data_IF_914232401637
#
_entry.id   IF_914232401637
#
_cell.length_a   1.000
_cell.length_b   1.000
_cell.length_c   1.000
_cell.angle_alpha   90.00
_cell.angle_beta   90.00
_cell.angle_gamma   90.00
#
_symmetry.space_group_name_H-M   'P 1'
#
loop_
_entity.id
_entity.type
_entity.pdbx_description
1 polymer ?
#
# COMPACT_ATOMS: atom_id res chain seq x y z
N UNK A 1 8.08 -14.21 -5.43
CA UNK A 1 8.00 -12.87 -6.15
C UNK A 1 8.96 -11.60 -5.43
N UNK A 2 9.31 -10.39 -6.26
CA UNK A 2 10.37 -10.05 -6.48
C UNK A 2 9.87 -9.13 -5.12
N UNK A 3 8.89 -8.17 -5.35
CA UNK A 3 8.87 -6.94 -4.31
C UNK A 3 7.36 -7.07 -3.22
N UNK A 4 7.41 -6.73 -2.05
CA UNK A 4 6.24 -7.35 -0.59
C UNK A 4 5.04 -6.57 -1.29
N UNK A 5 4.77 -5.70 -2.31
CA UNK A 5 3.26 -5.63 -2.68
C UNK A 5 2.66 -6.50 -3.84
N UNK A 6 3.26 -6.96 -4.40
CA UNK A 6 3.33 -8.16 -5.29
C UNK A 6 2.49 -9.34 -4.59
N UNK A 7 2.51 -10.02 -3.12
CA UNK A 7 1.81 -10.75 -2.23
C UNK A 7 0.12 -10.82 -1.81
N UNK A 8 0.20 -9.47 -1.79
CA UNK A 8 -1.82 -9.23 -1.42
C UNK A 8 -2.98 -9.57 -2.41
N UNK A 9 -2.49 -9.66 -4.14
CA UNK A 9 -3.78 -10.55 -4.87
C UNK A 9 -3.55 -11.91 -4.41
N UNK A 10 -2.41 -12.50 -4.09
CA UNK A 10 -2.29 -13.93 -4.18
C UNK A 10 -2.81 -14.01 -2.81
N UNK A 11 -2.42 -13.85 -1.44
CA UNK A 11 -2.99 -13.77 -0.14
C UNK A 11 -4.66 -13.48 -0.21
N UNK A 12 -5.34 -12.53 -1.12
CA UNK A 12 -6.78 -12.79 -1.24
C UNK A 12 -7.30 -13.93 -1.86
N UNK A 13 -6.45 -13.97 -3.00
CA UNK A 13 -7.34 -15.07 -3.45
C UNK A 13 -6.75 -16.91 -3.39
N UNK A 14 -6.11 -16.51 -2.58
CA UNK A 14 -5.64 -18.12 -1.72
C UNK A 14 -6.90 -17.99 -0.06
N UNK A 15 -7.05 -17.05 0.62
CA UNK A 15 -8.06 -17.06 1.18
C UNK A 15 -9.44 -17.15 0.87
N UNK A 16 -9.68 -16.34 0.24
CA UNK A 16 -11.06 -16.51 -0.89
C UNK A 16 -11.15 -17.98 -1.28
N UNK A 17 -10.26 -18.85 -2.17
CA UNK A 17 -10.20 -20.33 -1.83
C UNK A 17 -9.94 -21.21 -0.95
N UNK A 18 -9.83 -20.27 0.11
CA UNK A 18 -9.88 -21.44 1.33
C UNK A 18 -8.11 -22.21 1.45
N UNK A 19 -7.18 -21.41 0.73
CA UNK A 19 -6.31 -22.45 0.46
C UNK A 19 -5.09 -21.82 1.48
N UNK A 20 -4.77 -22.94 2.71
CA UNK A 20 -3.25 -22.30 3.49
C UNK A 20 -2.38 -22.12 2.83
N UNK A 21 -2.25 -20.91 3.03
CA UNK A 21 -0.68 -20.21 2.88
C UNK A 21 0.17 -19.83 3.88
N UNK A 22 1.35 -19.36 3.78
CA UNK A 22 2.40 -18.93 4.97
C UNK A 22 3.37 -17.59 3.82
N UNK A 23 3.47 -16.53 4.85
CA UNK A 23 3.56 -15.25 4.20
C UNK A 23 5.50 -15.65 4.98
N UNK A 24 6.66 -15.80 4.14
CA UNK A 24 7.77 -16.07 4.81
C UNK A 24 8.45 -14.56 4.77
N UNK A 25 9.00 -14.22 5.86
CA UNK A 25 9.76 -12.92 5.60
C UNK A 25 9.52 -11.73 5.39
N UNK A 26 7.91 -11.39 5.45
CA UNK A 26 7.60 -10.11 5.12
C UNK A 26 5.93 -10.45 6.09
N UNK A 27 5.66 -9.23 6.80
CA UNK A 27 4.34 -9.06 7.41
C UNK A 27 3.33 -9.23 6.48
N UNK A 28 1.92 -9.76 6.86
CA UNK A 28 1.04 -10.02 6.09
C UNK A 28 0.66 -8.61 5.81
N UNK A 29 0.01 -8.06 4.26
CA UNK A 29 -0.33 -6.89 3.95
C UNK A 29 -1.46 -6.25 5.07
N UNK A 30 -2.59 -7.26 5.35
CA UNK A 30 -3.48 -6.21 6.36
C UNK A 30 -3.13 -5.92 7.72
N UNK A 31 -1.89 -6.63 7.83
CA UNK A 31 -0.93 -6.18 9.40
C UNK A 31 -0.40 -4.89 9.63
N UNK A 32 0.11 -4.58 7.92
CA UNK A 32 0.80 -3.31 8.12
C UNK A 32 0.61 -2.37 8.63
N UNK A 33 1.35 -1.15 9.31
CA UNK A 33 0.55 -0.11 9.85
C UNK A 33 -0.06 0.73 9.08
N UNK A 34 0.31 0.98 7.93
CA UNK A 34 -0.43 2.08 6.83
C UNK A 34 -1.31 1.77 5.93
N UNK A 35 -1.56 0.16 6.11
CA UNK A 35 -2.91 -0.16 5.28
C UNK A 35 -3.89 -0.51 6.62
N UNK A 36 -3.68 -0.57 7.64
CA UNK A 36 -4.61 -0.23 8.83
C UNK A 36 -4.88 0.98 9.26
N UNK A 37 -4.22 2.17 8.96
CA UNK A 37 -4.28 3.51 8.86
C UNK A 37 -5.59 4.02 8.55
N UNK A 38 -5.05 3.57 6.41
CA UNK A 38 -5.70 3.94 5.78
C UNK A 38 -7.52 3.01 5.62
N UNK A 39 -7.46 2.03 6.26
CA UNK A 39 -8.72 1.65 6.52
C UNK A 39 -9.80 2.33 7.61
N UNK A 40 -8.91 2.54 8.41
CA UNK A 40 -9.70 3.63 9.68
C UNK A 40 -9.98 4.39 9.15
N UNK A 41 -9.20 5.17 7.99
CA UNK A 41 -9.70 6.77 7.58
C UNK A 41 -10.75 6.24 6.55
N UNK A 42 -10.89 5.30 5.46
CA UNK A 42 -12.50 4.61 5.35
C UNK A 42 -13.54 4.67 6.49
N UNK A 43 -13.34 4.08 7.62
CA UNK A 43 -14.51 3.90 8.22
C UNK A 43 -14.51 5.13 9.18
N UNK A 44 -14.17 6.06 8.91
CA UNK A 44 -14.22 7.52 9.91
C UNK A 44 -15.36 7.79 8.55
N UNK A 45 -14.98 8.06 7.35
CA UNK A 45 -15.72 8.47 6.22
C UNK A 45 -16.70 8.18 5.88
N UNK A 46 -16.92 6.71 6.15
CA UNK A 46 -18.19 5.42 6.32
C UNK A 46 -19.12 6.12 7.54
N UNK A 47 -18.25 5.81 8.38
CA UNK A 47 -19.79 5.52 9.96
C UNK A 47 -18.04 6.31 10.63
N UNK A 48 -18.45 8.19 11.23
CA UNK A 48 -17.97 8.91 12.24
C UNK A 48 -17.46 8.32 13.48
N UNK A 49 -18.69 7.87 13.86
CA UNK A 49 -19.02 6.99 15.42
C UNK A 49 -18.11 5.95 15.85
N UNK A 50 -17.15 5.53 14.64
CA UNK A 50 -15.89 4.40 14.97
C UNK A 50 -15.18 5.37 15.64
N UNK A 51 -15.37 4.87 17.66
CA UNK A 51 -14.26 5.64 18.33
C UNK A 51 -13.14 5.07 17.63
N UNK A 52 -12.57 3.57 18.06
CA UNK A 52 -11.65 2.96 17.62
C UNK A 52 -10.87 3.03 16.45
N UNK A 53 -11.63 3.14 15.54
CA UNK A 53 -10.87 3.77 14.28
C UNK A 53 -10.32 5.31 14.21
N UNK A 54 -11.15 6.39 14.95
CA UNK A 54 -11.18 7.58 15.33
C UNK A 54 -9.61 7.45 16.24
N UNK A 55 -9.96 7.16 17.14
CA UNK A 55 -8.51 6.92 18.06
C UNK A 55 -7.17 6.87 17.57
N UNK A 56 -6.97 5.48 16.15
CA UNK A 56 -6.11 4.98 15.76
C UNK A 56 -5.05 5.94 14.67
N UNK A 57 -6.43 6.87 14.30
CA UNK A 57 -6.07 7.63 13.26
C UNK A 57 -5.71 9.35 13.72
N UNK A 58 -6.52 9.52 15.02
CA UNK A 58 -6.25 10.98 15.68
C UNK A 58 -5.54 11.93 15.16
N UNK A 59 -4.36 11.82 15.25
CA UNK A 59 -2.73 12.06 15.26
C UNK A 59 -2.19 11.30 14.17
N UNK A 60 -2.24 10.84 13.13
CA UNK A 60 -1.76 9.76 12.31
C UNK A 60 -1.82 10.28 10.39
N UNK A 61 -0.97 11.20 9.79
CA UNK A 61 0.08 11.80 10.52
C UNK A 61 0.02 12.94 11.44
N UNK A 62 0.98 13.40 12.35
CA UNK A 62 0.64 14.04 13.41
C UNK A 62 0.11 15.32 13.06
N UNK A 63 -0.85 15.67 13.62
CA UNK A 63 -1.04 16.94 13.38
C UNK A 63 -2.16 17.74 14.96
N UNK A 64 -0.95 17.92 15.72
CA UNK A 64 -1.20 19.07 17.04
C UNK A 64 -1.96 18.02 18.34
N UNK A 65 -2.42 16.79 17.97
CA UNK A 65 -3.62 16.11 18.90
C UNK A 65 -2.45 15.16 19.53
N UNK A 66 -2.22 15.75 20.31
CA UNK A 66 -1.47 14.83 21.55
C UNK A 66 -1.99 14.21 22.74
N UNK A 67 -1.33 13.03 23.59
CA UNK A 67 -1.58 12.40 24.21
C UNK A 67 -2.91 13.33 25.71
N UNK A 68 -2.54 14.06 26.15
CA UNK A 68 -3.06 15.38 26.71
C UNK A 68 -4.68 15.39 26.10
N UNK A 69 -4.29 16.14 25.17
CA UNK A 69 -5.55 16.30 24.00
C UNK A 69 -6.80 15.18 24.43
N UNK A 70 -5.85 14.08 23.70
CA UNK A 70 -6.95 12.73 23.59
C UNK A 70 -7.36 12.39 24.60
N UNK A 71 -6.75 12.60 25.85
CA UNK A 71 -7.46 11.94 27.51
C UNK A 71 -8.89 13.02 27.86
N UNK A 72 -8.26 14.63 27.56
CA UNK A 72 -9.55 15.74 27.58
C UNK A 72 -10.48 15.18 26.57
N UNK A 73 -10.81 15.06 25.48
CA UNK A 73 -11.63 14.75 24.52
C UNK A 73 -12.09 13.28 24.70
N UNK A 74 -11.49 12.66 25.41
CA UNK A 74 -12.46 11.21 25.97
C UNK A 74 -13.16 11.50 27.62
N UNK A 75 -12.20 12.24 28.22
CA UNK A 75 -13.12 12.64 29.69
C UNK A 75 -14.49 13.35 29.25
N UNK A 76 -14.54 14.43 28.22
CA UNK A 76 -15.23 15.22 28.33
C UNK A 76 -16.16 14.31 27.22
N UNK A 77 -15.85 13.44 26.36
CA UNK A 77 -16.93 12.45 25.61
C UNK A 77 -17.74 11.26 26.60
N UNK A 78 -16.92 11.21 27.84
CA UNK A 78 -17.57 10.05 28.56
C UNK A 78 -18.37 11.19 29.40
N UNK A 79 -18.04 11.83 30.19
CA UNK A 79 -19.02 13.25 30.93
C UNK A 79 -20.28 13.80 30.33
N UNK A 80 -20.70 13.66 28.57
CA UNK A 80 -21.69 14.20 27.91
C UNK A 80 -22.23 13.10 27.11
N UNK A 81 -21.55 11.64 27.53
CA UNK A 81 -22.49 10.38 26.55
C UNK A 81 -22.65 10.76 25.38
N UNK A 82 -21.35 11.40 24.76
CA UNK A 82 -21.77 11.10 23.56
C UNK A 82 -19.85 10.95 22.94
N UNK A 83 -19.95 10.31 21.10
CA UNK A 83 -18.77 10.46 20.70
C UNK A 83 -18.00 11.33 20.81
N UNK A 84 -16.06 10.68 20.34
CA UNK A 84 -15.36 11.98 20.40
C UNK A 84 -15.72 13.08 19.09
N UNK A 85 -15.89 12.19 17.62
CA UNK A 85 -16.36 12.86 16.61
C UNK A 85 -17.82 13.96 17.13
N UNK A 86 -18.86 13.88 17.86
CA UNK A 86 -19.74 14.37 18.59
C UNK A 86 -18.95 15.68 18.99
N UNK A 87 -17.99 15.36 19.81
CA UNK A 87 -16.99 16.67 20.74
C UNK A 87 -16.22 17.74 19.90
N UNK A 88 -15.89 17.19 18.79
CA UNK A 88 -15.37 18.11 17.46
C UNK A 88 -16.31 19.09 17.40
N UNK A 89 -17.79 19.06 17.31
CA UNK A 89 -18.38 20.21 17.18
C UNK A 89 -18.55 21.19 18.29
N UNK A 90 -18.10 21.00 19.88
CA UNK A 90 -18.31 21.51 20.36
C UNK A 90 -17.12 22.63 20.58
N UNK A 91 -17.67 23.69 19.85
CA UNK A 91 -16.56 25.02 19.50
C UNK A 91 -15.58 25.56 21.01
N UNK A 92 -16.83 25.56 22.28
CA UNK A 92 -16.36 25.98 23.38
C UNK A 92 -15.27 25.07 24.12
N UNK A 93 -16.02 24.00 24.17
CA UNK A 93 -14.68 22.61 24.54
C UNK A 93 -13.85 22.70 23.73
N UNK A 94 -13.13 22.41 22.17
CA UNK A 94 -12.36 22.66 21.29
C UNK A 94 -11.30 23.68 21.24
N UNK A 95 -11.77 25.30 21.50
CA UNK A 95 -10.96 26.26 21.98
C UNK A 95 -10.42 26.30 23.21
N UNK A 96 -10.34 25.72 24.26
CA UNK A 96 -9.96 25.20 25.88
C UNK A 96 -8.80 23.99 25.10
N UNK A 97 -8.14 23.76 24.55
CA UNK A 97 -7.47 22.61 23.70
C UNK A 97 -6.20 23.65 23.13
N UNK A 98 -4.81 22.93 23.43
CA UNK A 98 -3.99 23.55 22.15
C UNK A 98 -3.92 24.06 21.31
N UNK A 99 -3.69 25.22 20.66
CA UNK A 99 -4.03 25.42 19.25
C UNK A 99 -3.88 24.65 18.26
N UNK A 100 -2.57 24.20 18.29
CA UNK A 100 -1.99 22.69 16.89
C UNK A 100 -3.64 21.50 17.30
N UNK A 101 -3.91 21.65 18.16
CA UNK A 101 -4.85 20.48 18.50
C UNK A 101 -6.31 20.91 17.99
N UNK A 102 -6.92 22.09 18.14
CA UNK A 102 -7.82 22.69 17.06
C UNK A 102 -7.88 22.70 15.90
N UNK A 103 -6.86 23.29 15.21
CA UNK A 103 -6.62 23.09 14.15
C UNK A 103 -6.29 21.78 13.04
N UNK A 104 -5.72 20.83 13.79
CA UNK A 104 -5.92 19.07 13.77
C UNK A 104 -7.22 18.57 13.57
N UNK A 105 -8.10 19.14 14.55
CA UNK A 105 -9.60 18.28 14.55
C UNK A 105 -10.46 19.32 13.43
N UNK A 106 -10.06 20.68 12.92
CA UNK A 106 -10.67 20.94 12.07
C UNK A 106 -10.49 20.82 10.66
N UNK A 107 -8.89 20.34 10.75
CA UNK A 107 -8.74 19.64 9.31
C UNK A 107 -9.13 18.33 9.22
N UNK A 108 -9.39 17.94 10.31
CA UNK A 108 -9.88 15.90 10.20
C UNK A 108 -11.40 16.02 9.57
N UNK A 109 -12.44 17.21 10.42
CA UNK A 109 -13.80 17.21 10.03
C UNK A 109 -13.61 17.72 8.55
N UNK A 110 -12.80 18.55 8.02
CA UNK A 110 -12.70 18.98 6.76
C UNK A 110 -12.51 18.12 5.94
N UNK A 111 -11.33 17.28 5.96
CA UNK A 111 -11.49 16.44 5.20
C UNK A 111 -12.49 15.00 4.95
N UNK A 112 -12.70 14.93 6.31
CA UNK A 112 -14.16 13.71 5.96
C UNK A 112 -15.35 14.27 5.53
N UNK A 113 -15.78 15.34 5.65
CA UNK A 113 -17.07 16.22 5.03
C UNK A 113 -16.58 16.42 3.67
N UNK A 114 -15.84 16.73 3.29
CA UNK A 114 -15.21 16.62 1.45
C UNK A 114 -15.32 15.18 1.26
N UNK A 115 -14.67 14.18 1.68
CA UNK A 115 -14.57 12.93 1.28
C UNK A 115 -15.98 12.12 1.09
N UNK A 116 -16.88 12.66 2.12
CA UNK A 116 -18.45 12.22 2.08
C UNK A 116 -19.15 12.71 0.88
N UNK A 117 -18.88 14.35 0.34
CA UNK A 117 -19.11 15.09 -0.20
C UNK A 117 -19.21 14.42 -1.63
N UNK A 118 -17.71 13.77 -2.39
CA UNK A 118 -17.71 13.04 -3.07
C UNK A 118 -18.07 11.98 -3.33
N UNK A 119 -18.65 11.03 -2.52
CA UNK A 119 -18.96 9.83 -2.45
C UNK A 119 -20.25 9.99 -2.58
N UNK A 120 -21.06 11.16 -2.00
CA UNK A 120 -22.75 11.12 -2.16
C UNK A 120 -22.67 11.59 -4.00
N UNK A 121 -21.87 11.93 -4.61
CA UNK A 121 -21.92 12.00 -6.13
C UNK A 121 -22.19 10.85 -7.16
N UNK A 122 -22.74 10.69 -7.96
CA UNK A 122 -23.56 9.06 -8.56
C UNK A 122 -22.47 8.63 -9.62
N UNK A 123 -20.66 9.85 -9.78
CA UNK A 123 -20.01 9.27 -10.82
C UNK A 123 -18.90 9.13 -9.82
N UNK A 124 -19.18 8.96 -8.27
CA UNK A 124 -17.76 8.82 -7.42
C UNK A 124 -17.03 7.82 -7.64
N UNK A 125 -15.94 8.29 -7.96
CA UNK A 125 -14.60 6.53 -7.44
C UNK A 125 -14.41 6.69 -6.69
N UNK A 126 -14.56 5.35 -5.91
CA UNK A 126 -14.09 4.90 -4.68
C UNK A 126 -12.53 5.21 -4.19
N UNK A 127 -12.02 4.58 -5.12
CA UNK A 127 -10.35 4.34 -5.33
C UNK A 127 -10.02 6.23 -5.66
N UNK A 128 -10.61 7.14 -6.30
CA UNK A 128 -10.43 8.29 -6.74
C UNK A 128 -10.18 9.39 -5.21
N UNK A 129 -11.42 9.56 -4.60
CA UNK A 129 -11.92 9.50 -3.26
C UNK A 129 -10.03 8.95 -2.13
N UNK A 130 -9.65 7.85 -2.29
CA UNK A 130 -8.88 7.21 -1.10
C UNK A 130 -7.89 8.29 -1.89
N UNK A 131 -7.70 8.10 -3.49
CA UNK A 131 -6.28 9.01 -3.71
C UNK A 131 -6.05 10.29 -3.18
N UNK A 132 -7.56 10.97 -3.22
CA UNK A 132 -7.11 12.49 -2.91
C UNK A 132 -7.19 12.58 -1.36
N UNK A 133 -7.47 11.40 -0.43
CA UNK A 133 -7.66 11.68 0.84
C UNK A 133 -6.04 11.45 0.89
N UNK A 134 -5.00 10.61 0.34
CA UNK A 134 -3.95 9.95 0.93
C UNK A 134 -2.91 11.67 0.35
N UNK A 135 -3.37 12.47 -0.42
CA UNK A 135 -2.84 13.50 -0.89
C UNK A 135 -2.60 14.31 0.03
N UNK A 136 -4.31 14.32 0.35
CA UNK A 136 -4.54 16.12 1.47
C UNK A 136 -4.14 15.67 2.59
N UNK A 137 -3.71 14.69 3.29
CA UNK A 137 -3.36 14.07 4.03
C UNK A 137 -1.82 14.44 4.55
N UNK A 138 -0.80 14.16 3.11
CA UNK A 138 0.22 14.50 3.22
C UNK A 138 0.83 13.33 3.12
N UNK A 139 0.11 12.08 3.47
CA UNK A 139 0.31 11.09 3.70
C UNK A 139 1.90 10.37 3.19
N UNK A 140 1.88 10.72 2.16
CA UNK A 140 3.60 9.89 1.65
C UNK A 140 4.78 10.65 1.84
N UNK A 141 4.51 12.20 2.11
CA UNK A 141 5.54 12.92 3.03
C UNK A 141 5.83 12.34 4.09
N UNK A 142 4.12 12.34 5.18
CA UNK A 142 4.51 12.01 5.94
C UNK A 142 5.33 10.47 6.76
N UNK A 143 4.89 9.35 5.49
CA UNK A 143 5.82 8.23 5.72
C UNK A 143 7.35 8.47 4.95
N UNK A 144 7.77 9.45 4.52
CA UNK A 144 9.33 10.02 4.04
C UNK A 144 10.07 10.20 5.37
N UNK A 145 9.07 11.12 5.92
CA UNK A 145 9.89 12.13 7.36
C UNK A 145 9.85 10.71 8.76
N UNK A 146 8.87 9.21 9.02
CA UNK A 146 8.71 8.89 9.82
C UNK A 146 10.08 8.20 9.41
N UNK A 147 10.14 7.99 8.17
CA UNK A 147 10.93 6.35 7.72
C UNK A 147 11.90 7.06 7.21
N UNK A 148 13.17 7.53 7.82
CA UNK A 148 14.57 8.20 6.87
C UNK A 148 15.53 7.13 6.25
N UNK A 149 15.30 5.69 5.96
CA UNK A 149 15.78 5.04 5.16
C UNK A 149 14.80 4.98 3.95
N UNK A 150 15.43 5.54 2.87
CA UNK A 150 14.58 5.45 1.85
C UNK A 150 13.63 3.98 1.21
N UNK A 151 14.48 3.08 1.32
CA UNK A 151 14.10 1.40 1.19
C UNK A 151 12.67 1.33 1.96
N UNK A 152 12.76 1.54 3.36
CA UNK A 152 11.94 1.26 4.45
C UNK A 152 10.46 2.29 3.64
N UNK A 153 10.66 3.83 3.80
CA UNK A 153 9.99 4.53 3.37
C UNK A 153 9.15 4.31 1.81
N UNK A 154 9.72 3.37 1.02
CA UNK A 154 9.04 3.13 -0.48
C UNK A 154 8.46 2.16 -0.53
N UNK A 155 8.60 1.18 0.54
CA UNK A 155 8.13 0.03 0.90
C UNK A 155 6.74 -0.10 1.68
N UNK A 156 6.67 0.97 2.49
CA UNK A 156 5.20 1.82 3.05
C UNK A 156 4.81 2.84 1.90
N UNK A 157 5.11 3.17 1.68
CA UNK A 157 4.41 4.49 0.40
C UNK A 157 3.61 3.29 -0.99
N UNK A 158 4.44 2.16 -1.40
CA UNK A 158 3.92 1.24 -1.88
C UNK A 158 2.83 -0.06 -0.94
N UNK A 159 2.58 0.28 -0.17
CA UNK A 159 1.78 -0.50 0.52
C UNK A 159 0.52 0.97 0.53
N UNK A 160 0.61 1.85 0.78
CA UNK A 160 -0.41 2.71 0.62
C UNK A 160 -1.23 2.71 -0.78
N UNK A 161 -0.34 2.58 -1.45
CA UNK A 161 -0.95 2.33 -3.17
C UNK A 161 -1.48 1.02 -3.65
N UNK A 162 -1.05 0.14 -2.91
CA UNK A 162 -2.10 -1.09 -2.87
C UNK A 162 -3.28 -1.16 -2.46
N UNK A 163 -3.36 -0.29 -1.34
CA UNK A 163 -5.00 -0.58 -0.75
C UNK A 163 -5.62 0.37 -1.67
N UNK A 164 -5.27 1.36 -2.55
CA UNK A 164 -5.90 2.01 -3.76
C UNK A 164 -6.10 1.47 -4.86
N UNK A 165 -5.46 0.47 -5.03
CA UNK A 165 -5.37 -0.76 -6.31
C UNK A 165 -6.40 -1.48 -5.59
N UNK A 166 -6.26 -1.85 -4.62
CA UNK A 166 -7.47 -3.05 -3.46
C UNK A 166 -8.53 -2.43 -4.38
N UNK A 167 -9.22 -0.98 -3.60
CA UNK A 167 -10.29 -0.53 -3.98
C UNK A 167 -10.64 -0.08 -5.28
N UNK A 168 -9.81 0.00 -5.94
CA UNK A 168 -10.18 -0.32 -7.44
C UNK A 168 -10.26 -1.58 -8.24
N UNK A 169 -9.53 -2.24 -7.85
CA UNK A 169 -10.17 -3.55 -8.17
C UNK A 169 -11.69 -4.10 -7.54
N UNK A 170 -11.76 -3.79 -6.32
CA UNK A 170 -13.23 -4.10 -5.51
C UNK A 170 -14.03 -3.31 -6.48
N UNK A 171 -14.04 -2.19 -6.75
CA UNK A 171 -15.41 -1.02 -7.69
C UNK A 171 -15.42 -1.39 -8.83
N UNK A 172 -14.32 -2.31 -9.56
CA UNK A 172 -14.57 -2.45 -11.05
C UNK A 172 -15.87 -3.91 -11.04
N UNK A 173 -15.35 -5.05 -10.31
CA UNK A 173 -16.04 -6.11 -9.79
C UNK A 173 -17.69 -6.48 -9.08
N UNK A 174 -17.37 -4.96 -8.22
CA UNK A 174 -18.73 -5.06 -7.10
C UNK A 174 -19.78 -4.54 -7.88
N UNK A 175 -20.68 -4.78 -8.32
CA UNK A 175 -22.55 -4.53 -9.15
C UNK A 175 -22.90 -2.95 -8.46
N UNK A 176 -22.65 -2.96 -6.41
CA UNK A 176 -23.14 -2.07 -6.39
C UNK A 176 -22.16 -1.15 -5.33
N UNK A 177 -20.38 -1.10 -5.78
CA UNK A 177 -19.77 -0.29 -4.77
C UNK A 177 -20.02 0.63 -3.85
N UNK A 178 -19.21 0.50 -2.32
CA UNK A 178 -19.61 0.71 -1.38
C UNK A 178 -18.63 1.05 -0.61
N UNK A 179 -18.18 1.81 0.13
CA UNK A 179 -16.96 1.67 0.84
C UNK A 179 -17.40 1.05 2.15
N UNK A 180 -18.22 0.83 2.61
CA UNK A 180 -18.75 -0.10 3.47
C UNK A 180 -18.77 -1.34 3.00
N UNK A 181 -19.74 -1.97 1.99
CA UNK A 181 -18.71 -3.16 1.46
C UNK A 181 -17.22 -3.81 1.05
N UNK A 182 -16.87 -2.34 0.69
CA UNK A 182 -15.19 -2.62 0.61
C UNK A 182 -14.40 -3.10 1.96
N UNK A 183 -15.13 -2.35 3.07
CA UNK A 183 -14.54 -2.44 4.17
C UNK A 183 -14.94 -3.98 4.80
N UNK A 184 -15.96 -4.92 4.61
CA UNK A 184 -16.80 -5.50 4.58
C UNK A 184 -15.74 -7.02 4.21
N UNK A 185 -15.84 -6.49 2.47
CA UNK A 185 -14.90 -7.52 2.30
C UNK A 185 -13.13 -7.88 2.84
N UNK A 186 -12.97 -6.20 3.32
CA UNK A 186 -11.50 -6.54 3.38
C UNK A 186 -11.58 -6.78 4.81
N UNK A 187 -12.49 -6.90 5.75
CA UNK A 187 -12.40 -7.42 7.14
C UNK A 187 -12.71 -9.03 7.14
N UNK A 188 -13.21 -9.27 5.53
CA UNK A 188 -13.53 -10.83 5.64
C UNK A 188 -12.78 -11.87 5.48
N UNK A 189 -11.73 -10.76 4.48
CA UNK A 189 -9.97 -11.42 4.08
C UNK A 189 -9.27 -11.43 5.44
N UNK A 190 -9.66 -10.14 6.16
CA UNK A 190 -8.72 -9.99 7.07
C UNK A 190 -9.11 -10.66 8.49
N UNK A 191 -10.12 -11.19 8.73
CA UNK A 191 -10.84 -11.40 9.92
C UNK A 191 -9.71 -13.26 10.47
N UNK A 192 -8.66 -13.35 9.90
CA UNK A 192 -7.63 -14.32 10.55
C UNK A 192 -6.81 -13.90 10.70
N UNK A 193 -7.04 -12.39 11.60
CA UNK A 193 -5.74 -11.69 12.29
C UNK A 193 -5.38 -12.59 13.64
N UNK A 194 -4.38 -13.13 12.99
CA UNK A 194 -3.48 -13.89 14.29
C UNK A 194 -3.98 -14.27 15.17
N UNK A 195 -4.49 -15.76 15.32
CA UNK A 195 -4.53 -16.58 16.42
C UNK A 195 -3.11 -17.33 16.41
N UNK A 196 -2.59 -17.81 17.45
CA UNK A 196 -0.78 -18.22 17.47
C UNK A 196 -0.88 -19.84 17.18
N UNK A 197 -2.06 -20.72 16.96
CA UNK A 197 -2.59 -21.97 16.60
C UNK A 197 -1.76 -22.15 15.56
N UNK A 198 -1.25 -21.60 14.32
CA UNK A 198 -1.01 -21.69 12.96
C UNK A 198 -0.01 -22.33 12.59
N UNK A 199 0.95 -22.64 14.11
CA UNK A 199 2.30 -23.21 13.42
C UNK A 199 2.64 -24.94 12.52
N UNK A 200 0.89 -25.68 12.99
CA UNK A 200 1.02 -26.86 12.00
C UNK A 200 0.38 -26.74 11.16
N UNK A 201 -0.57 -25.65 10.48
CA UNK A 201 -0.88 -25.14 9.21
C UNK A 201 0.01 -24.81 8.52
N UNK A 202 1.43 -24.49 8.58
CA UNK A 202 2.44 -23.67 8.02
C UNK A 202 3.39 -24.69 7.23
N UNK A 203 2.86 -26.08 8.03
CA UNK A 203 4.12 -27.35 6.76
C UNK A 203 3.30 -27.85 6.04
N UNK A 204 1.46 -27.55 5.61
CA UNK A 204 0.96 -27.78 4.39
C UNK A 204 0.15 -26.75 3.60
N UNK A 205 1.35 -25.42 3.31
CA UNK A 205 0.15 -24.57 2.87
C UNK A 205 1.11 -24.13 1.48
N UNK A 206 0.60 -23.39 0.93
CA UNK A 206 1.27 -22.54 -0.20
C UNK A 206 2.35 -21.57 0.64
N UNK A 207 3.65 -21.55 0.39
CA UNK A 207 4.60 -21.19 0.79
C UNK A 207 5.23 -19.34 -0.38
N UNK A 208 4.34 -18.42 0.41
CA UNK A 208 4.55 -17.42 -0.67
C UNK A 208 5.78 -16.46 0.09
N UNK A 209 6.49 -15.91 -1.05
CA UNK A 209 8.16 -15.43 -0.69
C UNK A 209 8.81 -14.88 -1.45
N UNK A 210 9.60 -13.89 -0.98
CA UNK A 210 10.62 -13.04 -2.08
C UNK A 210 11.79 -13.99 -2.07
N UNK A 211 12.14 -13.59 -3.61
CA UNK A 211 13.39 -14.04 -4.31
C UNK A 211 14.42 -13.98 -2.86
N UNK A 212 14.97 -13.05 -2.70
CA UNK A 212 15.32 -13.37 -1.83
C UNK A 212 15.79 -13.93 -0.26
N UNK A 213 14.63 -14.40 -0.02
CA UNK A 213 14.23 -14.89 1.14
C UNK A 213 13.84 -16.88 0.84
N UNK A 214 14.23 -16.95 -0.47
CA UNK A 214 13.42 -18.27 -0.96
C UNK A 214 15.01 -18.44 -0.77
N UNK A 215 16.57 -17.90 -0.74
CA UNK A 215 17.79 -18.62 -0.43
C UNK A 215 17.81 -19.35 0.06
N UNK A 216 18.68 -20.87 -1.05
CA UNK A 216 19.21 -22.15 -0.38
C UNK A 216 17.78 -22.68 0.54
N UNK A 217 16.57 -22.79 -0.03
CA UNK A 217 15.60 -23.59 -0.12
C UNK A 217 15.11 -24.17 -1.88
N UNK A 218 14.25 -25.17 -1.45
CA UNK A 218 13.53 -26.03 -2.78
C UNK A 218 12.25 -26.42 -2.56
N UNK A 219 11.69 -26.25 -3.27
CA UNK A 219 10.41 -26.73 -3.47
C UNK A 219 9.84 -27.66 -4.71
N UNK A 220 9.47 -28.42 -5.10
CA UNK A 220 8.39 -29.41 -5.80
C UNK A 220 8.10 -28.68 -7.23
N UNK A 221 6.86 -27.59 -6.67
CA UNK A 221 6.37 -26.76 -7.46
C UNK A 221 6.70 -25.21 -7.60
N UNK A 222 7.19 -24.15 -8.21
CA UNK A 222 7.64 -22.89 -7.92
C UNK A 222 6.95 -22.07 -8.89
N UNK A 223 5.86 -21.03 -8.22
CA UNK A 223 6.10 -20.00 -9.17
C UNK A 223 6.39 -18.55 -9.18
N UNK A 224 7.16 -18.06 -10.62
CA UNK A 224 7.83 -16.85 -10.43
C UNK A 224 6.59 -15.77 -11.00
N UNK A 225 6.45 -15.19 -9.99
CA UNK A 225 5.04 -14.04 -11.10
C UNK A 225 5.76 -12.50 -10.79
N UNK A 226 5.14 -12.44 -11.40
CA UNK A 226 5.70 -10.55 -12.27
C UNK A 226 7.26 -10.28 -12.45
N UNK A 227 7.43 -11.56 -13.69
CA UNK A 227 8.08 -11.37 -14.97
C UNK A 227 8.23 -10.19 -15.93
N UNK A 228 7.91 -9.16 -15.33
CA UNK A 228 8.25 -7.52 -15.70
C UNK A 228 9.29 -7.06 -15.78
N UNK A 229 9.59 -5.98 -16.60
CA UNK A 229 10.69 -5.00 -16.66
C UNK A 229 9.83 -4.14 -15.92
N UNK A 230 11.15 -3.89 -14.49
CA UNK A 230 10.41 -2.92 -13.92
C UNK A 230 9.95 -3.34 -12.35
N UNK A 231 9.64 -4.41 -12.75
CA UNK A 231 9.87 -5.44 -11.40
C UNK A 231 10.76 -6.36 -10.89
N UNK A 232 10.95 -7.20 -12.04
CA UNK A 232 12.05 -8.21 -12.21
C UNK A 232 12.93 -8.17 -13.72
N UNK A 233 13.97 -7.00 -14.17
CA UNK A 233 14.70 -6.57 -13.35
C UNK A 233 13.68 -5.36 -12.56
N UNK A 234 14.07 -4.95 -11.57
CA UNK A 234 13.60 -3.43 -10.20
C UNK A 234 13.79 -2.75 -11.21
N UNK A 235 13.32 -1.54 -11.24
CA UNK A 235 13.13 0.02 -11.99
C UNK A 235 14.41 0.31 -11.87
N UNK A 236 14.69 0.32 -10.21
CA UNK A 236 15.97 1.23 -9.93
C UNK A 236 17.48 0.55 -10.47
N UNK A 237 17.56 -0.86 -10.72
CA UNK A 237 18.74 -1.38 -11.28
C UNK A 237 18.51 -1.29 -13.14
N UNK A 238 17.49 -0.55 -13.59
CA UNK A 238 17.46 -0.31 -15.08
C UNK A 238 17.91 0.97 -15.07
N UNK A 239 18.21 1.85 -13.67
CA UNK A 239 18.48 3.22 -14.22
C UNK A 239 19.94 3.40 -13.75
N UNK A 240 20.48 2.72 -12.54
CA UNK A 240 21.56 2.88 -11.88
C UNK A 240 22.83 2.47 -12.27
N UNK A 241 23.06 1.42 -13.53
CA UNK A 241 23.98 0.55 -14.25
C UNK A 241 23.80 -0.41 -15.28
N UNK A 242 24.58 -1.51 -15.91
CA UNK A 242 24.46 -2.43 -16.57
C UNK A 242 24.74 -3.66 -15.28
N UNK A 243 25.49 -3.30 -14.34
CA UNK A 243 25.66 -4.14 -13.56
C UNK A 243 24.44 -4.56 -12.45
N UNK A 244 23.96 -3.64 -12.15
CA UNK A 244 22.52 -3.68 -11.14
C UNK A 244 21.76 -4.90 -12.02
N UNK A 245 21.47 -4.65 -13.08
CA UNK A 245 20.58 -6.56 -14.22
C UNK A 245 21.23 -7.42 -14.39
N UNK A 246 22.83 -7.54 -13.87
CA UNK A 246 23.23 -8.74 -14.02
C UNK A 246 22.89 -9.25 -12.01
N UNK A 247 23.07 -8.44 -11.29
CA UNK A 247 22.29 -8.92 -9.72
C UNK A 247 20.88 -9.05 -9.90
N UNK A 248 20.02 -8.27 -10.43
CA UNK A 248 18.58 -8.91 -10.96
C UNK A 248 18.76 -10.01 -11.93
N UNK A 249 19.86 -10.26 -12.42
CA UNK A 249 19.84 -12.02 -13.21
C UNK A 249 20.32 -12.95 -12.18
N UNK A 250 21.33 -12.61 -11.36
CA UNK A 250 21.00 -13.49 -10.04
C UNK A 250 19.91 -13.82 -9.39
N UNK A 251 19.60 -12.70 -9.08
CA UNK A 251 17.98 -12.88 -8.35
C UNK A 251 17.22 -14.27 -8.83
N UNK A 252 16.88 -14.13 -10.31
CA UNK A 252 15.91 -14.35 -11.19
C UNK A 252 16.87 -15.62 -11.39
N UNK A 253 18.06 -16.37 -11.55
CA UNK A 253 18.54 -17.70 -11.66
C UNK A 253 18.19 -18.15 -10.03
N UNK A 254 18.88 -17.13 -8.84
CA UNK A 254 18.00 -18.08 -7.71
C UNK A 254 16.71 -18.94 -7.48
N UNK A 255 15.74 -17.62 -8.38
CA UNK A 255 14.64 -18.30 -7.95
C UNK A 255 14.28 -19.43 -8.96
N UNK A 256 14.84 -19.90 -10.26
CA UNK A 256 14.40 -20.68 -11.35
C UNK A 256 14.81 -21.74 -10.76
N UNK A 257 16.27 -22.10 -10.11
CA UNK A 257 16.94 -23.21 -9.23
C UNK A 257 16.11 -23.31 -8.05
N UNK A 258 15.03 -22.71 -7.74
CA UNK A 258 14.08 -23.57 -6.69
C UNK A 258 13.45 -24.89 -6.87
N UNK A 259 13.12 -24.55 -8.21
CA UNK A 259 12.12 -25.67 -8.62
C UNK A 259 12.70 -26.79 -8.98
N UNK A 260 12.48 -27.84 -8.41
CA UNK A 260 12.85 -29.48 -8.54
C UNK A 260 11.94 -30.35 -9.79
N UNK A 261 10.88 -30.30 -9.42
CA UNK A 261 9.78 -30.68 -10.63
C UNK A 261 9.35 -29.79 -11.42
N UNK A 262 8.41 -28.44 -11.32
CA UNK A 262 7.90 -28.12 -12.11
C UNK A 262 8.02 -26.48 -11.94
N UNK A 263 8.79 -25.15 -13.17
CA UNK A 263 8.60 -24.01 -12.66
C UNK A 263 7.61 -23.22 -13.66
N UNK A 264 6.69 -22.88 -13.37
CA UNK A 264 6.15 -22.11 -14.01
C UNK A 264 5.98 -20.18 -13.82
N UNK A 265 6.14 -19.70 -14.95
CA UNK A 265 6.82 -18.13 -14.61
C UNK A 265 5.43 -17.02 -15.83
N UNK A 266 4.67 -16.11 -14.54
CA UNK A 266 3.36 -15.50 -14.44
C UNK A 266 4.08 -14.04 -15.25
N UNK A 267 3.39 -13.81 -16.06
CA UNK A 267 3.55 -12.44 -17.00
C UNK A 267 2.15 -11.80 -17.05
N UNK A 268 1.65 -10.78 -16.24
CA UNK A 268 0.38 -10.63 -16.28
C UNK A 268 0.79 -9.39 -17.81
N UNK A 269 -0.74 -9.36 -18.51
CA UNK A 269 -0.97 -8.21 -19.20
C UNK A 269 -0.49 -6.69 -19.02
N UNK A 270 -1.61 -6.65 -18.15
CA UNK A 270 -1.69 -5.31 -17.29
C UNK A 270 -1.76 -4.85 -15.82
N UNK A 271 -1.18 -4.02 -14.82
CA UNK A 271 -1.00 -4.25 -13.54
C UNK A 271 -2.28 -2.92 -13.28
N UNK A 272 -2.54 -2.90 -11.99
CA UNK A 272 -3.39 -1.34 -11.29
C UNK A 272 -2.03 -0.95 -10.65
N UNK A 273 -2.11 0.31 -11.36
CA UNK A 273 -1.12 1.30 -10.29
C UNK A 273 -1.91 2.87 -9.84
N UNK A 274 -1.82 3.20 -8.75
CA UNK A 274 -2.77 4.19 -8.24
C UNK A 274 -3.79 3.97 -8.60
N UNK A 275 -4.24 2.99 -8.66
CA UNK A 275 -5.97 2.52 -8.95
C UNK A 275 -6.60 2.51 -10.93
N UNK A 276 -5.27 2.90 -11.38
CA UNK A 276 -5.42 3.30 -12.83
C UNK A 276 -4.61 1.82 -13.66
N UNK A 277 -5.39 0.73 -14.80
CA UNK A 277 -4.38 -0.24 -15.46
C UNK A 277 -3.20 0.81 -15.95
N UNK A 278 -2.40 -0.12 -16.01
CA UNK A 278 -1.34 0.28 -16.86
C UNK A 278 -0.77 -1.08 -17.70
N UNK A 279 -0.23 -0.73 -18.59
CA UNK A 279 0.50 -2.07 -19.28
C UNK A 279 1.96 -2.16 -19.12
N UNK A 280 1.88 -3.93 -18.86
CA UNK A 280 3.16 -4.21 -18.65
C UNK A 280 4.42 -4.65 -19.71
N UNK A 281 5.23 -5.07 -19.32
CA UNK A 281 6.32 -5.48 -20.45
C UNK A 281 6.90 -6.03 -19.70
N UNK A 282 6.98 -7.50 -20.76
CA UNK A 282 7.56 -9.25 -20.62
C UNK A 282 9.16 -8.46 -19.87
N UNK A 283 9.63 -9.36 -18.81
CA UNK A 283 11.31 -9.31 -18.40
C UNK A 283 11.87 -9.74 -19.12
N UNK A 284 13.24 -9.03 -19.59
CA UNK A 284 14.37 -9.65 -20.65
C UNK A 284 14.52 -10.49 -20.01
N UNK A 285 14.74 -11.71 -18.72
CA UNK A 285 14.96 -12.83 -18.54
C UNK A 285 13.66 -14.33 -18.97
N UNK A 286 12.51 -13.91 -18.88
CA UNK A 286 12.17 -14.65 -20.09
C UNK A 286 12.47 -14.71 -21.60
N UNK A 287 13.45 -14.09 -22.61
CA UNK A 287 13.59 -13.77 -23.47
C UNK A 287 14.86 -14.51 -23.44
N UNK A 288 15.85 -14.26 -22.41
CA UNK A 288 17.31 -14.84 -22.44
C UNK A 288 16.74 -16.12 -21.92
N UNK A 289 15.97 -16.39 -21.36
CA UNK A 289 15.59 -17.95 -21.70
C UNK A 289 15.10 -19.13 -22.37
N UNK A 290 14.93 -18.51 -23.29
CA UNK A 290 14.21 -18.69 -24.70
C UNK A 290 15.47 -19.02 -25.62
N UNK A 291 16.50 -18.24 -24.84
CA UNK A 291 17.82 -17.87 -26.42
C UNK A 291 17.60 -16.56 -27.05
N UNK A 292 16.66 -16.16 -26.98
CA UNK A 292 16.21 -14.93 -27.54
C UNK A 292 16.80 -13.62 -26.76
N UNK A 293 18.20 -13.31 -26.61
CA UNK A 293 18.86 -12.33 -25.80
C UNK A 293 18.15 -10.77 -25.95
N UNK A 294 18.31 -10.85 -27.91
CA UNK A 294 17.93 -9.21 -28.19
C UNK A 294 16.87 -8.97 -28.34
N UNK A 295 16.48 -8.63 -27.17
CA UNK A 295 14.52 -7.85 -26.90
C UNK A 295 14.05 -6.90 -28.21
N UNK A 296 13.33 -7.21 -28.51
CA UNK A 296 12.78 -6.32 -29.55
C UNK A 296 12.48 -4.93 -29.01
N UNK A 297 11.65 -5.45 -27.63
CA UNK A 297 11.19 -4.08 -26.78
C UNK A 297 12.03 -3.03 -25.48
N UNK A 298 13.46 -3.83 -26.05
CA UNK A 298 14.46 -3.22 -25.06
C UNK A 298 14.52 -1.31 -25.11
N UNK A 299 14.31 -0.52 -26.28
CA UNK A 299 14.18 0.58 -25.96
C UNK A 299 12.93 1.54 -25.35
N UNK A 300 11.60 0.77 -25.45
CA UNK A 300 10.57 0.92 -25.32
C UNK A 300 10.57 1.05 -23.81
N UNK A 301 11.03 -0.17 -23.25
CA UNK A 301 10.70 -0.27 -21.87
C UNK A 301 11.55 0.31 -20.96
N UNK A 302 13.08 1.03 -21.70
CA UNK A 302 14.33 1.68 -21.11
C UNK A 302 13.79 3.24 -20.93
N UNK A 303 12.87 3.58 -22.30
CA UNK A 303 12.34 5.03 -22.38
C UNK A 303 11.46 5.27 -21.04
N UNK A 304 9.97 4.12 -21.13
CA UNK A 304 9.05 4.31 -20.31
C UNK A 304 9.90 4.22 -18.60
N UNK A 305 10.74 3.16 -18.05
CA UNK A 305 11.27 3.44 -17.02
C UNK A 305 11.98 5.26 -16.99
N UNK A 306 12.42 5.26 -17.58
CA UNK A 306 13.21 6.57 -17.47
C UNK A 306 12.40 8.12 -17.14
N UNK A 307 11.54 7.64 -17.95
CA UNK A 307 10.73 8.67 -18.32
C UNK A 307 9.83 8.62 -16.92
N UNK A 308 9.62 7.55 -15.97
CA UNK A 308 8.96 7.02 -14.91
C UNK A 308 9.89 7.66 -13.70
N UNK A 309 11.11 7.26 -13.95
CA UNK A 309 11.87 7.83 -12.89
C UNK A 309 11.88 8.81 -12.56
N UNK A 310 12.50 9.83 -13.64
CA UNK A 310 12.66 11.24 -14.25
C UNK A 310 12.02 12.01 -13.42
N UNK A 311 10.21 11.51 -13.65
CA UNK A 311 9.00 11.75 -12.81
C UNK A 311 9.03 11.79 -11.59
N UNK A 312 9.53 10.82 -10.81
CA UNK A 312 9.65 10.73 -9.34
C UNK A 312 11.10 11.48 -8.97
N UNK A 313 12.06 11.63 -10.00
CA UNK A 313 13.22 12.50 -9.09
C UNK A 313 12.75 13.91 -8.99
N UNK A 314 12.14 14.10 -10.48
CA UNK A 314 11.76 15.94 -10.43
C UNK A 314 10.66 16.07 -9.87
N UNK A 315 9.54 15.06 -9.28
CA UNK A 315 8.90 15.26 -8.19
C UNK A 315 9.48 15.69 -6.71
N UNK A 316 10.55 14.74 -6.66
CA UNK A 316 11.65 15.07 -5.18
C UNK A 316 12.54 16.49 -5.35
N UNK A 317 12.62 16.78 -6.77
CA UNK A 317 13.39 17.73 -6.53
C UNK A 317 12.77 19.45 -6.52
N UNK A 318 11.82 19.31 -7.01
CA UNK A 318 10.80 20.38 -7.26
C UNK A 318 10.01 20.84 -5.99
N UNK A 319 10.22 19.33 -5.07
CA UNK A 319 9.61 19.36 -3.65
C UNK A 319 10.86 20.06 -2.28
N UNK A 320 12.24 19.78 -2.97
CA UNK A 320 13.26 19.89 -2.39
C UNK A 320 13.70 21.72 -2.37
N UNK A 321 13.59 21.65 -3.46
CA UNK A 321 13.41 23.69 -4.75
C UNK A 321 12.39 24.59 -3.77
N UNK A 322 11.33 23.80 -3.28
CA UNK A 322 10.59 24.63 -2.41
C UNK A 322 10.50 24.73 -1.51
N UNK A 323 11.57 24.17 -0.23
CA UNK A 323 11.61 24.15 0.80
C UNK A 323 12.87 24.95 1.31
N UNK A 324 13.83 25.65 0.08
CA UNK A 324 15.24 26.48 0.75
C UNK A 324 14.20 27.67 0.65
N UNK A 325 14.76 28.42 1.95
CA UNK A 325 14.18 29.76 2.35
C UNK A 325 15.10 30.54 1.65
N UNK A 326 14.33 31.32 0.73
CA UNK A 326 15.03 32.50 -0.09
C UNK A 326 15.40 33.30 1.15
N UNK A 327 17.25 33.20 1.16
CA UNK A 327 18.03 34.33 1.61
C UNK A 327 18.21 35.02 1.08
N UNK A 328 17.26 36.26 1.39
CA UNK A 328 17.48 37.55 0.92
C UNK A 328 17.97 38.64 2.52
#
# INVERSE_FOLDING_TARGET
>A
FRTNEQPRVFETELRKAQIPYSLVGSQSFFDRKEVRDLLCYLRIVDNPRDEVSLLRIINVPQRGIGAKSVEALLTHAVSQAKTIWEIFSDKVFVRGLPEPAQRGIERLQLLSARCQHKLAQPDAALAGVLRELVYDLDYMAALERMYPQADEAQARQASVEEVINALAEYEADANSPSLAGFLDDVTLAGKEFGSPKDKEQQRNAVALMTYHSAKGLEFPFVYMVGMEEGILPHRRSLAENYDDVEEERRLCYVGVTRAQDELTLCLPLQRMKWGRPQDTFASRFLYEMTGQADNPNRRRSIDSARKQVAASTRAAKKKSAAKSPKKS
#
